data_IF_894063525096
#
_entry.id   IF_894063525096
#
_cell.length_a   1.000
_cell.length_b   1.000
_cell.length_c   1.000
_cell.angle_alpha   90.00
_cell.angle_beta   90.00
_cell.angle_gamma   90.00
#
_symmetry.space_group_name_H-M   'P 1'
#
loop_
_entity.id
_entity.type
_entity.pdbx_description
1 polymer ?
#
# COMPACT_ATOMS: atom_id res chain seq x y z
N UNK A 1 17.05 -1.10 -19.00
CA UNK A 1 16.61 -1.40 -17.21
C UNK A 1 15.63 -3.08 -17.47
N UNK A 2 16.51 -3.97 -17.89
CA UNK A 2 15.32 -5.26 -17.52
C UNK A 2 14.45 -5.35 -16.37
N UNK A 3 13.40 -5.41 -16.87
CA UNK A 3 11.92 -5.71 -16.00
C UNK A 3 11.71 -6.94 -16.28
N UNK A 4 11.27 -7.97 -15.57
CA UNK A 4 10.91 -9.57 -16.24
C UNK A 4 9.26 -9.49 -16.13
N UNK A 5 8.69 -9.89 -16.96
CA UNK A 5 7.43 -10.03 -17.21
C UNK A 5 6.96 -10.75 -16.99
N UNK A 6 6.46 -11.74 -16.55
CA UNK A 6 5.97 -12.93 -15.92
C UNK A 6 5.07 -13.62 -17.19
N UNK A 7 5.04 -14.55 -17.93
CA UNK A 7 3.86 -15.16 -18.52
C UNK A 7 2.52 -14.84 -18.14
N UNK A 8 1.52 -14.33 -18.77
CA UNK A 8 -0.06 -14.27 -18.27
C UNK A 8 -0.32 -15.13 -17.60
N UNK A 9 0.04 -16.78 -17.99
CA UNK A 9 -0.94 -18.05 -17.19
C UNK A 9 0.10 -17.98 -16.02
N UNK A 10 1.49 -17.56 -15.22
CA UNK A 10 1.79 -17.23 -13.91
C UNK A 10 1.08 -16.45 -13.05
N UNK A 11 1.31 -15.27 -13.78
CA UNK A 11 1.30 -14.16 -13.71
C UNK A 11 -0.45 -13.98 -12.83
N UNK A 12 -0.91 -14.21 -13.62
CA UNK A 12 -3.10 -14.17 -13.08
C UNK A 12 -3.37 -14.92 -11.63
N UNK A 13 -2.62 -16.40 -11.64
CA UNK A 13 -2.80 -17.05 -10.16
C UNK A 13 -1.92 -16.10 -9.02
N UNK A 14 -0.81 -15.85 -9.20
CA UNK A 14 0.37 -15.03 -8.43
C UNK A 14 -0.50 -13.50 -7.67
N UNK A 15 -1.22 -12.62 -9.37
CA UNK A 15 -2.42 -11.52 -8.92
C UNK A 15 -3.07 -12.51 -7.99
N UNK A 16 -3.81 -13.49 -8.03
CA UNK A 16 -5.15 -13.70 -6.94
C UNK A 16 -4.77 -14.06 -5.80
N UNK A 17 -3.24 -14.52 -5.47
CA UNK A 17 -2.68 -14.57 -3.96
C UNK A 17 -3.42 -13.71 -3.06
N UNK A 18 -2.82 -12.51 -3.53
CA UNK A 18 -2.93 -11.32 -2.31
C UNK A 18 -4.69 -10.68 -2.36
N UNK A 19 -5.34 -11.29 -2.92
CA UNK A 19 -6.51 -11.24 -2.73
C UNK A 19 -7.48 -12.33 -1.74
N UNK A 20 -6.60 -13.83 -2.06
CA UNK A 20 -7.47 -14.93 -1.18
C UNK A 20 -6.47 -14.04 0.72
N UNK A 21 -5.27 -13.95 0.49
CA UNK A 21 -4.98 -13.39 1.86
C UNK A 21 -6.37 -12.40 2.40
N UNK A 22 -6.13 -11.12 1.32
CA UNK A 22 -7.40 -10.00 1.98
C UNK A 22 -8.59 -10.77 2.66
N UNK A 23 -9.05 -11.96 1.70
CA UNK A 23 -10.22 -12.20 1.70
C UNK A 23 -10.24 -13.23 3.07
N UNK A 24 -9.23 -13.71 3.76
CA UNK A 24 -8.55 -14.99 5.23
C UNK A 24 -8.49 -13.38 5.81
N UNK A 25 -8.27 -12.77 6.00
CA UNK A 25 -7.94 -11.15 7.29
C UNK A 25 -9.41 -10.88 7.19
N UNK A 26 -10.00 -10.77 5.96
CA UNK A 26 -11.37 -10.17 6.39
C UNK A 26 -12.28 -10.92 6.71
N UNK A 27 -12.04 -12.46 6.36
CA UNK A 27 -12.97 -13.53 7.56
C UNK A 27 -12.55 -13.20 9.13
N UNK A 28 -11.22 -13.21 9.52
CA UNK A 28 -10.63 -13.08 10.89
C UNK A 28 -11.52 -12.25 11.42
N UNK A 29 -11.36 -10.83 10.35
CA UNK A 29 -12.16 -9.64 11.24
C UNK A 29 -13.60 -9.53 11.41
N UNK A 30 -14.06 -9.77 10.16
CA UNK A 30 -14.98 -9.20 9.99
C UNK A 30 -16.47 -10.93 10.37
N UNK A 31 -16.16 -11.56 10.57
CA UNK A 31 -17.05 -12.97 10.85
C UNK A 31 -16.60 -13.49 11.84
N UNK A 32 -14.87 -13.87 11.96
CA UNK A 32 -14.69 -14.89 13.79
C UNK A 32 -15.10 -13.96 14.83
N UNK A 33 -14.74 -12.79 14.92
CA UNK A 33 -14.99 -11.82 15.66
C UNK A 33 -15.57 -11.14 15.78
N UNK A 34 -16.47 -10.74 17.08
CA UNK A 34 -17.35 -9.95 17.57
C UNK A 34 -17.07 -8.76 18.50
N UNK A 35 -17.25 -7.73 18.36
CA UNK A 35 -17.40 -6.61 19.00
C UNK A 35 -16.66 -6.82 20.27
N UNK A 36 -17.28 -7.53 20.96
CA UNK A 36 -16.57 -8.07 22.65
C UNK A 36 -14.85 -7.80 22.45
N UNK A 37 -14.95 -9.27 21.31
CA UNK A 37 -13.72 -9.99 21.23
C UNK A 37 -12.42 -8.80 20.81
N UNK A 38 -12.87 -7.75 19.81
CA UNK A 38 -11.55 -6.96 19.23
C UNK A 38 -11.57 -6.08 20.30
N UNK A 39 -12.48 -5.56 21.35
CA UNK A 39 -12.36 -4.69 22.17
C UNK A 39 -11.08 -5.65 23.26
N UNK A 40 -11.57 -6.37 23.51
CA UNK A 40 -10.78 -7.31 24.71
C UNK A 40 -9.32 -7.64 23.88
N UNK A 41 -9.21 -7.78 22.71
CA UNK A 41 -8.00 -8.14 21.44
C UNK A 41 -7.42 -6.90 21.96
N UNK A 42 -7.71 -5.79 21.67
CA UNK A 42 -7.17 -4.35 21.90
C UNK A 42 -6.73 -4.06 23.16
N UNK A 43 -7.24 -4.41 24.10
CA UNK A 43 -6.66 -4.21 25.55
C UNK A 43 -5.92 -5.20 26.22
N UNK A 44 -5.62 -6.14 25.11
CA UNK A 44 -4.69 -7.18 25.77
C UNK A 44 -3.47 -7.13 25.73
N UNK A 45 -2.80 -7.47 26.50
CA UNK A 45 -1.16 -7.57 26.98
C UNK A 45 -0.22 -7.61 25.25
N UNK A 46 -0.78 -8.47 24.33
CA UNK A 46 0.14 -8.69 23.18
C UNK A 46 -0.24 -7.39 22.27
N UNK A 47 -1.50 -6.92 22.10
CA UNK A 47 -1.66 -5.78 21.52
C UNK A 47 -0.72 -4.72 22.33
N UNK A 48 -1.00 -4.22 23.08
CA UNK A 48 -0.30 -3.17 24.03
C UNK A 48 1.25 -3.45 23.24
N UNK A 49 2.06 -4.38 23.64
CA UNK A 49 3.09 -4.84 23.39
C UNK A 49 3.37 -4.72 21.59
N UNK A 50 2.93 -5.32 21.13
CA UNK A 50 3.10 -5.29 19.65
C UNK A 50 3.59 -4.08 18.51
N UNK A 51 3.66 -2.93 19.69
CA UNK A 51 4.07 -1.49 18.51
C UNK A 51 5.57 -1.90 19.39
N UNK A 52 5.69 -2.02 20.65
CA UNK A 52 7.22 -2.18 21.10
C UNK A 52 8.19 -3.38 19.95
N UNK A 53 7.43 -4.60 19.54
CA UNK A 53 8.17 -6.10 19.16
C UNK A 53 8.27 -5.02 18.07
N UNK A 54 7.53 -4.68 16.88
CA UNK A 54 7.80 -4.09 15.80
C UNK A 54 9.25 -2.96 15.90
N UNK A 55 9.00 -2.22 16.59
CA UNK A 55 10.18 -1.56 16.91
C UNK A 55 11.36 -2.14 17.15
N UNK A 56 11.43 -2.99 17.93
CA UNK A 56 12.37 -4.01 18.51
C UNK A 56 12.62 -5.03 17.11
N UNK A 57 12.34 -5.26 16.25
CA UNK A 57 12.40 -6.00 14.72
C UNK A 57 13.06 -4.77 13.93
N UNK A 58 12.88 -3.53 14.00
CA UNK A 58 13.82 -2.47 13.41
C UNK A 58 15.14 -2.51 13.66
N UNK A 59 14.75 -2.05 15.00
CA UNK A 59 15.98 -2.09 15.48
C UNK A 59 17.02 -3.25 16.04
N UNK A 60 16.98 -4.73 15.83
CA UNK A 60 17.30 -5.29 16.04
C UNK A 60 16.83 -6.60 15.15
N UNK A 61 16.91 -6.91 13.62
CA UNK A 61 16.67 -7.65 13.14
C UNK A 61 17.38 -8.89 13.22
N UNK A 62 16.54 -9.77 13.51
CA UNK A 62 16.80 -11.31 13.40
C UNK A 62 17.29 -12.21 12.19
N UNK A 63 18.52 -12.72 12.25
CA UNK A 63 19.00 -13.62 10.88
C UNK A 63 18.27 -13.93 9.64
N UNK A 64 16.56 -14.81 10.28
CA UNK A 64 15.70 -14.70 9.46
C UNK A 64 15.11 -13.43 9.18
N UNK A 65 14.49 -12.85 9.81
CA UNK A 65 14.26 -11.95 9.11
C UNK A 65 14.83 -10.94 8.48
N UNK A 66 16.35 -10.37 8.45
CA UNK A 66 17.15 -10.31 7.55
C UNK A 66 17.26 -10.90 6.39
N UNK A 67 17.41 -12.02 6.53
CA UNK A 67 17.19 -13.08 4.99
C UNK A 67 16.37 -12.80 4.49
N UNK A 68 15.05 -12.42 5.22
CA UNK A 68 13.48 -12.58 4.51
C UNK A 68 13.43 -11.40 3.67
N UNK A 69 13.68 -10.06 4.09
CA UNK A 69 14.01 -8.84 3.69
C UNK A 69 14.61 -8.63 2.65
N UNK A 70 16.22 -9.09 2.65
CA UNK A 70 16.81 -9.40 1.29
C UNK A 70 16.50 -10.12 0.26
N UNK A 71 15.91 -11.09 0.41
CA UNK A 71 14.82 -12.01 -0.22
C UNK A 71 13.63 -11.15 -0.94
N UNK A 72 12.94 -10.04 -0.33
CA UNK A 72 12.11 -9.57 -0.78
C UNK A 72 12.62 -8.09 -1.87
N UNK A 73 13.65 -7.46 -1.04
CA UNK A 73 14.15 -6.82 -1.65
C UNK A 73 15.10 -7.65 -3.21
N UNK A 74 15.52 -8.42 -2.97
CA UNK A 74 16.02 -8.81 -4.29
C UNK A 74 15.23 -9.41 -5.66
N UNK A 75 14.26 -10.12 -4.73
CA UNK A 75 12.90 -10.55 -5.66
C UNK A 75 12.24 -8.85 -6.50
N UNK A 76 12.19 -7.90 -5.81
CA UNK A 76 11.72 -6.45 -6.48
C UNK A 76 12.75 -5.95 -7.22
N UNK A 77 13.98 -6.81 -7.82
CA UNK A 77 14.67 -5.95 -8.57
C UNK A 77 14.30 -6.40 -10.05
N UNK A 78 14.28 -7.73 -9.68
CA UNK A 78 13.53 -8.68 -10.76
C UNK A 78 12.23 -8.21 -11.25
N UNK A 79 11.02 -7.85 -10.21
CA UNK A 79 10.16 -8.00 -10.66
C UNK A 79 9.48 -6.93 -10.08
N UNK A 80 9.13 -5.70 -10.55
CA UNK A 80 8.70 -4.68 -9.52
C UNK A 80 7.96 -4.84 -8.67
N UNK A 81 8.02 -4.09 -7.72
CA UNK A 81 6.96 -4.37 -6.72
C UNK A 81 6.55 -5.89 -6.01
N UNK A 82 7.29 -6.69 -6.39
CA UNK A 82 6.82 -8.38 -5.98
C UNK A 82 5.77 -8.49 -4.99
N UNK A 83 6.37 -7.90 -3.80
CA UNK A 83 5.37 -7.99 -2.72
C UNK A 83 4.55 -7.39 -2.91
N UNK A 84 4.16 -6.30 -2.97
CA UNK A 84 2.82 -5.32 -3.01
C UNK A 84 1.97 -5.73 -4.60
N UNK A 85 2.56 -6.60 -5.70
CA UNK A 85 1.98 -7.39 -6.53
C UNK A 85 1.23 -8.24 -5.95
N UNK A 86 2.06 -9.39 -5.28
CA UNK A 86 1.41 -10.97 -4.89
C UNK A 86 1.05 -11.24 -3.93
N UNK A 87 1.85 -10.68 -2.47
CA UNK A 87 1.40 -11.06 -1.17
C UNK A 87 0.84 -10.00 -0.28
N UNK A 88 0.46 -8.89 -0.94
CA UNK A 88 0.28 -7.84 -0.40
C UNK A 88 -1.15 -7.51 0.09
N UNK A 89 -1.52 -8.29 0.98
CA UNK A 89 -3.12 -8.05 1.85
C UNK A 89 -3.63 -6.07 1.44
N UNK A 90 -2.71 -5.55 2.11
CA UNK A 90 -3.21 -3.87 1.47
C UNK A 90 -2.68 -3.49 0.05
N UNK A 91 -2.21 -3.99 -0.64
CA UNK A 91 -1.86 -3.88 -2.06
C UNK A 91 -3.11 -4.42 -3.11
N UNK A 92 -3.95 -5.81 -1.99
CA UNK A 92 -5.29 -5.81 -2.65
C UNK A 92 -6.33 -5.04 -2.12
N UNK A 93 -6.33 -4.54 -0.94
CA UNK A 93 -7.20 -3.63 -0.67
C UNK A 93 -7.35 -1.79 -0.99
N UNK A 94 -6.12 -1.71 -1.48
CA UNK A 94 -5.26 -0.26 -2.33
C UNK A 94 -5.96 -0.35 -3.86
N UNK A 95 -5.69 -1.69 -4.26
CA UNK A 95 -6.34 -1.77 -5.78
C UNK A 95 -7.90 -1.74 -5.50
N UNK A 96 -8.44 -2.35 -4.70
CA UNK A 96 -10.03 -2.32 -4.61
C UNK A 96 -10.27 -0.61 -4.40
N UNK A 97 -10.33 -0.43 -3.84
CA UNK A 97 -10.58 1.11 -3.17
C UNK A 97 -10.40 1.96 -4.53
N UNK A 98 -8.46 1.88 -5.49
CA UNK A 98 -8.37 2.17 -6.47
C UNK A 98 -9.36 2.52 -7.32
N UNK A 99 -10.17 1.04 -7.84
CA UNK A 99 -11.28 0.79 -8.84
C UNK A 99 -12.20 1.27 -8.40
N UNK A 100 -12.80 1.93 -7.23
CA UNK A 100 -13.87 3.28 -6.76
C UNK A 100 -13.40 4.57 -6.98
N UNK A 101 -12.11 4.92 -7.17
CA UNK A 101 -11.51 6.00 -7.23
C UNK A 101 -12.33 6.83 -8.27
N UNK A 102 -12.47 7.92 -8.26
CA UNK A 102 -13.56 9.32 -8.86
C UNK A 102 -12.24 10.19 -9.85
N UNK A 103 -11.15 9.86 -9.19
CA UNK A 103 -9.78 10.18 -9.88
C UNK A 103 -9.35 9.39 -10.53
N UNK A 104 -9.11 9.83 -12.29
CA UNK A 104 -8.57 8.53 -13.24
C UNK A 104 -7.91 8.62 -14.35
N UNK A 105 -6.49 8.24 -14.76
CA UNK A 105 -5.74 8.69 -15.73
C UNK A 105 -6.20 8.51 -17.22
N UNK A 106 -6.93 9.73 -17.89
CA UNK A 106 -7.20 9.34 -19.41
C UNK A 106 -6.53 9.43 -20.51
N UNK A 107 -6.33 8.89 -21.34
CA UNK A 107 -5.18 8.72 -22.66
C UNK A 107 -6.64 9.43 -23.76
N UNK A 108 -5.78 10.77 -24.41
CA UNK A 108 -6.16 10.91 -25.45
C UNK A 108 -5.74 10.20 -26.47
N UNK A 109 -6.59 9.43 -27.47
CA UNK A 109 -6.34 8.46 -28.55
C UNK A 109 -5.66 9.28 -29.92
N UNK A 110 -6.14 10.89 -29.73
CA UNK A 110 -5.43 11.35 -31.10
C UNK A 110 -4.40 12.52 -31.20
N UNK A 111 -4.22 12.56 -29.51
CA UNK A 111 -2.75 12.82 -29.38
C UNK A 111 -2.09 11.85 -29.13
N UNK A 112 -2.21 10.25 -29.22
CA UNK A 112 -1.28 9.28 -28.86
C UNK A 112 -0.66 8.89 -29.81
N UNK A 113 1.05 8.94 -30.06
CA UNK A 113 1.95 8.25 -30.90
C UNK A 113 2.23 6.73 -30.74
N UNK A 114 1.42 6.13 -29.91
CA UNK A 114 1.31 4.43 -29.74
C UNK A 114 3.49 4.50 -29.06
N UNK A 115 4.11 5.19 -28.24
CA UNK A 115 5.17 5.14 -28.75
C UNK A 115 5.66 3.78 -27.24
N UNK A 116 4.61 3.77 -26.36
CA UNK A 116 4.66 2.83 -25.33
C UNK A 116 5.68 3.22 -24.57
N UNK A 117 6.02 4.21 -23.73
CA UNK A 117 7.01 4.68 -22.63
C UNK A 117 6.12 4.69 -21.44
N UNK A 118 4.87 4.97 -21.33
CA UNK A 118 3.80 4.72 -20.31
C UNK A 118 3.46 3.62 -19.85
N UNK A 119 3.73 2.18 -20.49
CA UNK A 119 3.70 0.79 -19.63
C UNK A 119 5.56 0.34 -19.90
N UNK A 120 6.23 0.90 -20.02
CA UNK A 120 7.46 0.26 -19.80
C UNK A 120 7.78 1.31 -18.52
N UNK A 121 7.34 2.27 -17.81
CA UNK A 121 7.57 3.13 -16.99
C UNK A 121 6.25 2.14 -15.65
N UNK A 122 5.29 1.78 -15.61
CA UNK A 122 3.80 1.58 -14.94
C UNK A 122 4.72 0.37 -14.18
N UNK A 123 4.65 0.65 -12.72
CA UNK A 123 4.66 -0.19 -12.07
C UNK A 123 3.68 -1.64 -12.23
N UNK A 124 2.62 -1.36 -12.18
CA UNK A 124 1.83 -1.85 -12.28
C UNK A 124 1.55 -2.93 -13.89
N UNK A 125 2.44 -2.68 -14.51
CA UNK A 125 2.52 -3.34 -15.66
C UNK A 125 1.48 -3.33 -16.68
N UNK A 126 0.57 -2.04 -16.19
CA UNK A 126 -0.88 -1.96 -17.19
C UNK A 126 -0.48 -1.54 -18.73
N UNK A 127 -1.36 -2.17 -19.67
CA UNK A 127 -1.15 -1.82 -20.87
C UNK A 127 -1.87 -0.39 -21.17
N UNK A 128 -1.17 0.87 -20.87
CA UNK A 128 -1.69 2.31 -20.70
C UNK A 128 -2.37 1.95 -22.24
N UNK A 129 -1.59 2.11 -23.36
CA UNK A 129 -1.51 2.73 -24.72
C UNK A 129 -3.17 1.93 -25.15
N UNK A 130 -3.20 0.69 -24.93
CA UNK A 130 -3.87 0.05 -25.28
C UNK A 130 -6.03 0.79 -24.66
N UNK A 131 -5.50 1.60 -23.77
CA UNK A 131 -6.83 2.08 -22.86
C UNK A 131 -7.07 3.11 -23.30
N UNK A 132 -8.62 3.48 -23.17
CA UNK A 132 -8.61 5.15 -23.36
C UNK A 132 -8.24 5.78 -21.83
N UNK A 133 -9.08 4.47 -20.80
CA UNK A 133 -9.74 5.08 -19.16
C UNK A 133 -8.40 4.07 -18.38
N UNK A 134 -7.47 4.37 -17.78
CA UNK A 134 -6.43 3.89 -16.66
C UNK A 134 -7.39 3.39 -15.81
N UNK A 135 -8.00 1.96 -15.88
CA UNK A 135 -9.45 1.03 -15.19
C UNK A 135 -8.65 0.06 -15.07
N UNK A 136 -8.17 -0.19 -13.41
CA UNK A 136 -7.20 -1.15 -13.34
C UNK A 136 -6.71 -1.30 -11.77
N UNK A 137 -6.91 -2.88 -10.86
CA UNK A 137 -6.55 -3.10 -9.82
C UNK A 137 -4.98 -2.66 -9.35
N UNK A 138 -4.49 -2.62 -10.32
CA UNK A 138 -2.81 -2.64 -10.29
C UNK A 138 -2.33 -1.32 -10.44
N UNK A 139 -3.72 -0.26 -11.00
CA UNK A 139 -3.09 1.57 -10.65
C UNK A 139 -3.16 1.79 -9.50
N UNK A 140 -2.05 2.26 -8.98
CA UNK A 140 -1.61 2.65 -7.38
C UNK A 140 -1.31 4.21 -7.51
N UNK A 141 -1.99 4.60 -8.62
CA UNK A 141 -1.92 6.12 -8.40
C UNK A 141 -0.52 7.08 -9.00
N UNK A 142 0.40 7.09 -9.15
CA UNK A 142 1.95 7.07 -8.66
C UNK A 142 2.42 8.43 -10.22
N UNK A 143 1.13 8.48 -11.10
CA UNK A 143 1.48 9.56 -12.57
C UNK A 143 2.45 9.57 -13.41
N UNK A 144 3.87 8.37 -12.70
CA UNK A 144 4.48 8.34 -13.40
C UNK A 144 4.48 8.18 -15.15
N UNK A 145 3.25 7.32 -15.65
CA UNK A 145 2.66 7.65 -16.94
C UNK A 145 2.32 8.48 -17.48
N UNK A 146 2.22 9.99 -17.30
CA UNK A 146 1.63 11.41 -17.03
C UNK A 146 2.94 11.78 -17.28
N UNK A 147 3.69 11.25 -16.46
CA UNK A 147 5.32 12.52 -16.37
C UNK A 147 6.19 12.07 -17.71
N UNK A 148 5.87 10.90 -17.97
CA UNK A 148 7.02 10.26 -19.10
C UNK A 148 6.51 10.31 -20.35
N UNK A 149 5.37 10.83 -20.39
CA UNK A 149 4.59 11.03 -21.71
C UNK A 149 5.23 12.01 -23.14
N UNK A 150 5.86 11.87 -24.03
CA UNK A 150 6.50 12.92 -24.67
C UNK A 150 5.44 13.79 -25.45
N UNK A 151 3.98 13.44 -25.69
CA UNK A 151 2.87 14.25 -25.83
C UNK A 151 2.66 14.97 -24.75
N UNK A 152 2.49 16.48 -24.50
CA UNK A 152 1.87 17.23 -23.75
C UNK A 152 0.01 16.78 -23.79
N UNK A 153 -0.43 16.88 -22.89
CA UNK A 153 -1.83 16.40 -22.65
C UNK A 153 -2.39 15.29 -23.06
N UNK A 154 -1.59 14.29 -23.71
CA UNK A 154 -1.69 12.73 -23.98
C UNK A 154 -2.51 12.06 -22.99
N UNK A 155 -1.92 12.21 -22.03
CA UNK A 155 -2.15 11.62 -20.54
C UNK A 155 -2.84 12.38 -19.49
N UNK A 156 -3.59 12.85 -18.98
CA UNK A 156 -4.09 13.47 -17.61
C UNK A 156 -5.17 12.84 -16.81
N UNK A 157 -4.20 13.33 -15.42
CA UNK A 157 -5.38 13.29 -14.50
C UNK A 157 -6.84 13.37 -14.53
N UNK A 158 -7.80 12.86 -14.81
CA UNK A 158 -9.18 13.25 -14.85
C UNK A 158 -9.96 13.53 -13.53
N UNK A 159 -10.67 13.86 -12.92
CA UNK A 159 -12.08 13.91 -11.86
C UNK A 159 -13.07 13.52 -12.22
N UNK A 160 -14.03 13.94 -11.15
CA UNK A 160 -15.28 14.18 -11.55
C UNK A 160 -15.79 15.15 -12.20
N UNK A 161 -16.83 14.88 -13.12
CA UNK A 161 -17.05 15.88 -14.29
C UNK A 161 -16.11 16.12 -15.17
N UNK A 162 -15.66 15.04 -15.80
CA UNK A 162 -14.52 15.16 -16.74
C UNK A 162 -13.04 16.54 -16.85
N UNK A 163 -12.94 16.99 -15.68
CA UNK A 163 -12.41 18.19 -15.24
C UNK A 163 -10.27 17.42 -14.95
N UNK A 164 -10.01 18.18 -15.98
CA UNK A 164 -8.78 18.02 -15.89
C UNK A 164 -7.86 18.31 -14.90
N UNK A 165 -7.17 17.58 -14.19
CA UNK A 165 -6.64 18.12 -12.77
C UNK A 165 -5.21 18.19 -13.20
N UNK A 166 -4.35 19.17 -13.21
CA UNK A 166 -2.96 19.49 -13.03
C UNK A 166 -2.07 18.00 -11.73
N UNK A 167 -1.54 17.94 -12.26
CA UNK A 167 -0.62 16.37 -11.37
C UNK A 167 -0.57 17.04 -9.61
N UNK A 168 0.11 18.33 -9.76
CA UNK A 168 0.66 18.85 -8.34
C UNK A 168 -0.69 19.19 -7.44
N UNK A 169 -2.36 18.94 -7.88
CA UNK A 169 -2.93 18.98 -7.09
C UNK A 169 -3.38 17.33 -6.56
N UNK A 170 -2.72 16.51 -6.80
CA UNK A 170 -2.65 15.19 -6.04
C UNK A 170 -2.10 14.89 -4.59
N UNK A 171 -1.18 15.78 -4.54
CA UNK A 171 -0.16 15.59 -3.92
C UNK A 171 -0.71 17.02 -2.95
N UNK A 172 -1.39 17.77 -2.83
CA UNK A 172 -1.66 18.86 -2.09
C UNK A 172 -2.83 18.34 -1.46
N UNK A 173 -3.82 17.45 -2.24
CA UNK A 173 -4.93 17.17 -1.75
C UNK A 173 -4.90 16.12 -1.02
N UNK A 174 -4.00 15.38 -0.83
CA UNK A 174 -3.19 14.46 -0.09
C UNK A 174 -3.02 15.01 1.51
N UNK A 175 -2.22 15.73 1.38
CA UNK A 175 -1.88 16.63 2.18
C UNK A 175 -2.96 17.33 3.41
N UNK A 176 -3.67 18.25 2.30
CA UNK A 176 -4.81 18.43 3.44
C UNK A 176 -5.63 17.80 3.25
N UNK A 177 -5.94 16.33 3.28
CA UNK A 177 -7.06 15.41 3.86
C UNK A 177 -6.33 15.03 4.97
N UNK A 178 -5.07 14.53 4.97
CA UNK A 178 -4.02 14.66 6.27
C UNK A 178 -4.03 15.17 7.46
N UNK A 179 -3.84 16.81 7.20
CA UNK A 179 -4.04 17.45 8.30
C UNK A 179 -5.19 17.87 8.13
N UNK A 180 -6.22 17.92 7.89
CA UNK A 180 -7.90 17.48 8.18
C UNK A 180 -8.11 16.43 9.11
N UNK A 181 -7.88 15.27 8.93
CA UNK A 181 -7.81 14.09 9.56
C UNK A 181 -6.52 14.38 11.13
N UNK A 182 -5.52 14.59 10.85
CA UNK A 182 -5.10 15.16 11.97
C UNK A 182 -5.84 16.53 13.44
N UNK A 183 -6.07 17.96 12.85
CA UNK A 183 -6.88 18.37 13.36
C UNK A 183 -7.84 18.17 13.91
N UNK A 184 -8.91 17.23 12.98
CA UNK A 184 -10.44 16.74 13.61
C UNK A 184 -9.65 15.93 15.01
N UNK A 185 -8.58 15.51 14.59
CA UNK A 185 -7.96 14.12 15.66
C UNK A 185 -7.99 14.90 17.22
N UNK A 186 -7.50 16.16 16.88
CA UNK A 186 -6.70 17.24 17.94
C UNK A 186 -7.87 17.79 18.88
N UNK A 187 -9.00 18.22 18.10
CA UNK A 187 -9.71 19.10 18.54
C UNK A 187 -10.63 18.02 18.75
N UNK A 188 -10.99 16.54 18.99
CA UNK A 188 -12.11 15.72 19.31
C UNK A 188 -11.14 14.85 20.74
N UNK A 189 -9.52 15.45 21.06
CA UNK A 189 -9.41 14.84 22.18
C UNK A 189 -8.74 13.54 21.32
N UNK A 190 -9.00 12.75 20.49
CA UNK A 190 -8.66 11.43 20.14
C UNK A 190 -6.92 11.33 19.58
N UNK A 191 -6.44 12.44 19.87
CA UNK A 191 -5.06 12.32 19.57
C UNK A 191 -4.01 11.35 20.38
N UNK A 192 -4.15 11.74 21.76
CA UNK A 192 -3.66 11.25 22.51
C UNK A 192 -3.80 9.86 23.06
N UNK A 193 -3.05 8.70 22.81
CA UNK A 193 -3.25 7.51 23.54
C UNK A 193 -3.11 7.44 24.87
N UNK A 194 -4.35 6.73 25.49
CA UNK A 194 -4.62 6.51 26.86
C UNK A 194 -3.91 5.56 27.57
N UNK A 195 -2.86 5.29 27.20
CA UNK A 195 -1.97 3.92 27.86
C UNK A 195 -1.49 4.77 29.03
N UNK A 196 -1.37 4.03 30.58
CA UNK A 196 -1.02 4.55 31.50
C UNK A 196 0.65 4.37 31.35
N UNK A 197 1.57 5.64 31.88
CA UNK A 197 2.52 5.65 31.79
C UNK A 197 3.45 4.14 32.53
N UNK A 198 2.90 3.79 33.87
CA UNK A 198 3.13 2.14 34.51
C UNK A 198 3.10 1.16 33.69
N UNK A 199 2.12 1.42 32.91
CA UNK A 199 2.27 -0.01 31.88
C UNK A 199 2.90 0.10 30.48
N UNK A 200 3.37 1.78 29.93
CA UNK A 200 4.19 1.13 29.39
C UNK A 200 5.64 1.19 29.75
N UNK A 201 5.73 1.39 31.12
CA UNK A 201 7.27 1.46 31.13
C UNK A 201 7.22 -0.18 31.68
N UNK A 202 6.48 -0.97 32.47
CA UNK A 202 6.13 -2.08 32.37
C UNK A 202 6.54 -3.12 31.41
N UNK A 203 5.49 -3.05 29.96
CA UNK A 203 5.83 -3.47 28.78
C UNK A 203 7.10 -3.46 28.24
N UNK A 204 7.75 -2.41 28.16
CA UNK A 204 8.25 -2.10 27.25
C UNK A 204 9.66 -2.45 28.32
N UNK A 205 9.74 -2.68 29.57
CA UNK A 205 10.73 -2.59 30.67
C UNK A 205 10.95 -4.59 30.00
N UNK A 206 9.71 -5.45 30.40
CA UNK A 206 10.12 -6.71 29.87
C UNK A 206 10.31 -6.78 28.63
N UNK A 207 10.36 -6.26 27.43
CA UNK A 207 11.32 -6.36 25.95
C UNK A 207 12.32 -6.11 26.09
N UNK A 208 12.75 -4.84 26.25
CA UNK A 208 14.78 -4.48 26.72
C UNK A 208 15.26 -5.94 28.35
N UNK A 209 14.50 -6.26 28.77
CA UNK A 209 15.08 -6.82 30.00
C UNK A 209 15.38 -8.57 29.73
N UNK A 210 14.42 -9.26 28.58
CA UNK A 210 14.65 -10.24 28.11
C UNK A 210 16.42 -10.05 27.50
N UNK A 211 17.32 -10.78 28.26
CA UNK A 211 18.45 -10.99 26.93
C UNK A 211 18.20 -11.97 25.69
N UNK A 212 19.20 -11.34 24.99
CA UNK A 212 18.85 -11.78 23.51
C UNK A 212 18.91 -13.07 23.65
N UNK A 213 17.46 -13.72 23.11
CA UNK A 213 17.24 -15.19 23.26
C UNK A 213 19.10 -16.35 22.51
N UNK A 214 19.42 -16.42 23.62
CA UNK A 214 20.45 -17.35 22.74
C UNK A 214 20.23 -18.46 21.92
N UNK A 215 20.03 -18.08 20.75
CA UNK A 215 20.20 -19.18 19.68
C UNK A 215 20.48 -18.42 18.18
#
# INVERSE_FOLDING_TARGET
RMQFRPPVWLDFPLLGLKYVLLAFFCYLVLWRMNLEQITAFQRSPYNMVAAGKMLSFFLAPSRLAGGVLLFLGLASLVVRNFWCRYLCPYGALLGLVALCSPLRVRRDAGQCIDCKKCEKVCPGTIKIAAREVVWSSECVGCMECVGVCPREDCLTLTGPGRVRLPVQVLPLMVLAVFFLFWLAALFSGHWQSVVPPAALKQFYGMMFSLPPAGI
#
